data_IF_714432794660
#
_entry.id   IF_714432794660
#
_cell.length_a   1.000
_cell.length_b   1.000
_cell.length_c   1.000
_cell.angle_alpha   90.00
_cell.angle_beta   90.00
_cell.angle_gamma   90.00
#
_symmetry.space_group_name_H-M   'P 1'
#
loop_
_entity.id
_entity.type
_entity.pdbx_description
1 polymer ?
#
# COMPACT_ATOMS: atom_id res chain seq x y z
N UNK A 1 9.04 10.34 28.82
CA UNK A 1 10.22 10.16 27.54
C UNK A 1 11.03 9.32 27.31
N UNK A 2 10.51 7.99 28.01
CA UNK A 2 11.48 7.04 28.16
C UNK A 2 11.81 5.52 27.01
N UNK A 3 10.36 5.40 26.56
CA UNK A 3 10.13 4.54 25.84
C UNK A 3 9.63 4.42 24.49
N UNK A 4 10.14 6.21 23.73
CA UNK A 4 10.32 6.34 22.11
C UNK A 4 11.10 5.49 21.17
N UNK A 5 12.06 5.16 22.07
CA UNK A 5 13.27 3.96 21.57
C UNK A 5 12.44 2.58 20.90
N UNK A 6 11.72 2.58 21.88
CA UNK A 6 10.51 1.03 21.73
C UNK A 6 9.87 1.35 20.54
N UNK A 7 9.40 2.63 20.32
CA UNK A 7 8.05 3.12 19.19
C UNK A 7 8.67 2.95 18.17
N UNK A 8 10.32 3.37 17.98
CA UNK A 8 11.14 3.92 16.46
C UNK A 8 11.62 1.91 16.30
N UNK A 9 12.04 0.66 17.25
CA UNK A 9 11.81 -0.12 17.11
C UNK A 9 10.79 -1.49 16.28
N UNK A 10 9.98 -0.85 16.79
CA UNK A 10 8.27 -1.33 16.42
C UNK A 10 8.10 -0.85 14.75
N UNK A 11 8.42 0.35 14.26
CA UNK A 11 8.25 0.73 12.99
C UNK A 11 8.86 -0.58 12.24
N UNK A 12 9.99 -1.07 12.09
CA UNK A 12 10.57 -1.92 10.92
C UNK A 12 10.24 -3.13 11.28
N UNK A 13 9.63 -3.81 12.27
CA UNK A 13 8.74 -4.89 12.65
C UNK A 13 7.97 -5.09 12.45
N UNK A 14 6.64 -4.11 12.63
CA UNK A 14 5.24 -3.91 11.67
C UNK A 14 6.09 -3.84 10.10
N UNK A 15 7.06 -3.24 9.69
CA UNK A 15 6.84 -3.52 8.20
C UNK A 15 7.43 -4.44 7.42
N UNK A 16 8.60 -5.47 8.38
CA UNK A 16 8.52 -6.66 8.14
C UNK A 16 7.58 -7.59 8.23
N UNK A 17 6.66 -7.62 8.90
CA UNK A 17 5.14 -8.01 8.95
C UNK A 17 4.57 -8.02 7.73
N UNK A 18 4.26 -6.64 7.85
CA UNK A 18 3.52 -6.33 6.41
C UNK A 18 3.60 -6.70 4.91
N UNK A 19 5.43 -6.80 4.54
CA UNK A 19 6.06 -7.32 3.70
C UNK A 19 5.94 -8.88 3.49
N UNK A 20 5.93 -9.27 4.82
CA UNK A 20 6.22 -11.03 4.69
C UNK A 20 4.47 -11.36 4.57
N UNK A 21 3.59 -10.26 5.15
CA UNK A 21 2.11 -10.68 4.66
C UNK A 21 1.83 -10.91 3.12
N UNK A 22 1.82 -9.74 2.35
CA UNK A 22 1.59 -9.17 1.09
C UNK A 22 2.83 -10.76 0.28
N UNK A 23 4.01 -10.66 0.63
CA UNK A 23 4.60 -11.88 -0.28
C UNK A 23 4.01 -13.09 -0.01
N UNK A 24 3.57 -13.31 0.70
CA UNK A 24 2.73 -14.71 1.30
C UNK A 24 1.51 -15.01 0.47
N UNK A 25 0.62 -13.42 0.15
CA UNK A 25 -0.54 -13.35 -0.89
C UNK A 25 0.13 -13.73 -2.08
N UNK A 26 1.03 -13.09 -2.34
CA UNK A 26 1.73 -13.40 -3.69
C UNK A 26 2.25 -14.78 -4.35
N UNK A 27 2.89 -15.41 -3.41
CA UNK A 27 3.49 -16.65 -3.05
C UNK A 27 2.16 -17.78 -3.38
N UNK A 28 0.98 -17.55 -3.07
CA UNK A 28 -0.06 -18.50 -3.40
C UNK A 28 -0.70 -18.23 -4.65
N UNK A 29 -0.67 -16.75 -5.05
CA UNK A 29 -0.87 -16.16 -6.19
C UNK A 29 -0.05 -16.83 -7.32
N UNK A 30 1.35 -17.00 -7.05
CA UNK A 30 2.17 -17.76 -8.00
C UNK A 30 2.25 -18.86 -8.01
N UNK A 31 2.47 -19.72 -6.97
CA UNK A 31 1.67 -20.67 -6.70
C UNK A 31 0.73 -21.46 -7.39
N UNK A 32 -0.67 -20.66 -7.92
CA UNK A 32 -1.83 -21.30 -8.24
C UNK A 32 -1.33 -21.01 -9.64
N UNK A 33 -1.19 -19.78 -10.53
CA UNK A 33 -0.63 -19.05 -11.58
C UNK A 33 0.40 -19.47 -12.17
N UNK A 34 1.27 -19.81 -11.53
CA UNK A 34 2.88 -19.89 -12.67
C UNK A 34 3.22 -21.54 -12.77
N UNK A 35 4.01 -21.86 -13.75
CA UNK A 35 4.52 -22.98 -14.24
C UNK A 35 5.76 -23.35 -13.48
N UNK A 36 6.26 -22.11 -13.00
CA UNK A 36 7.60 -22.12 -12.26
C UNK A 36 7.86 -22.05 -10.92
N UNK A 37 8.53 -22.77 -10.65
CA UNK A 37 8.72 -22.18 -9.42
C UNK A 37 9.62 -20.90 -8.17
N UNK A 38 8.57 -20.76 -8.04
CA UNK A 38 9.13 -19.33 -7.20
C UNK A 38 9.73 -19.31 -5.58
N UNK A 39 10.85 -19.04 -5.04
CA UNK A 39 10.71 -18.95 -3.62
C UNK A 39 10.43 -17.94 -3.02
N UNK A 40 9.86 -18.23 -1.97
CA UNK A 40 9.26 -17.04 -1.06
C UNK A 40 10.34 -15.95 -0.80
N UNK A 41 11.75 -16.32 -0.61
CA UNK A 41 12.85 -15.27 -0.33
C UNK A 41 12.78 -13.92 -1.48
N UNK A 42 13.04 -14.80 -2.63
CA UNK A 42 12.85 -13.94 -3.78
C UNK A 42 11.30 -13.11 -4.03
N UNK A 43 10.65 -13.13 -3.71
CA UNK A 43 9.34 -12.48 -3.76
C UNK A 43 9.51 -12.11 -2.58
N UNK A 44 9.52 -12.01 -1.39
CA UNK A 44 9.23 -11.29 -0.33
C UNK A 44 10.69 -9.98 -0.47
N UNK A 45 12.25 -9.95 -1.09
CA UNK A 45 12.86 -9.29 -1.98
C UNK A 45 12.32 -8.14 -2.75
N UNK A 46 11.49 -8.81 -3.85
CA UNK A 46 11.09 -7.63 -4.18
C UNK A 46 10.05 -6.96 -3.43
N UNK A 47 9.19 -7.20 -2.95
CA UNK A 47 7.94 -6.92 -1.82
C UNK A 47 8.53 -5.41 -1.38
N UNK A 48 9.96 -6.01 -0.49
CA UNK A 48 10.80 -4.68 0.11
C UNK A 48 10.77 -4.00 -0.96
N UNK A 49 11.39 -4.17 -2.04
CA UNK A 49 12.30 -3.21 -2.97
C UNK A 49 10.95 -2.44 -3.68
N UNK A 50 9.79 -2.65 -3.88
CA UNK A 50 8.67 -2.41 -4.32
C UNK A 50 7.80 -1.39 -3.31
N UNK A 51 8.02 -1.87 -2.00
CA UNK A 51 7.51 -0.45 -0.87
C UNK A 51 8.08 0.87 -0.53
N UNK A 52 9.24 0.64 -1.30
CA UNK A 52 10.26 1.98 -1.26
C UNK A 52 9.34 3.02 -1.78
N UNK A 53 8.28 2.62 -3.19
CA UNK A 53 7.21 3.35 -3.47
C UNK A 53 6.51 4.48 -2.08
N UNK A 54 6.16 3.48 -1.53
CA UNK A 54 5.18 4.37 -0.37
C UNK A 54 6.05 5.26 0.52
N UNK A 55 7.15 5.44 0.66
CA UNK A 55 8.38 6.16 1.35
C UNK A 55 8.11 7.78 0.22
N UNK A 56 7.88 7.93 -0.50
CA UNK A 56 7.30 9.28 -1.26
C UNK A 56 6.17 9.65 -0.88
N UNK A 57 5.33 9.24 -0.05
CA UNK A 57 4.29 9.74 0.25
C UNK A 57 4.40 10.55 1.23
N UNK A 58 5.00 10.29 2.48
CA UNK A 58 5.06 11.07 3.45
C UNK A 58 6.26 12.36 3.07
N UNK A 59 7.33 12.46 1.78
CA UNK A 59 8.23 13.36 1.46
C UNK A 59 7.44 14.31 0.79
N UNK A 60 6.14 13.75 -0.27
CA UNK A 60 5.67 14.76 -0.77
C UNK A 60 4.33 15.58 0.28
N UNK A 61 4.03 14.76 1.15
CA UNK A 61 3.39 15.26 2.51
C UNK A 61 4.29 16.72 2.95
N UNK A 62 5.40 16.54 3.26
CA UNK A 62 6.02 17.51 3.77
C UNK A 62 6.20 18.68 3.16
N UNK A 63 6.67 18.18 2.12
CA UNK A 63 6.93 19.05 0.43
C UNK A 63 5.54 20.07 0.49
N UNK A 64 4.31 19.42 0.50
CA UNK A 64 2.80 19.86 0.23
C UNK A 64 2.83 21.29 1.58
N UNK A 65 2.86 20.40 2.68
CA UNK A 65 2.13 21.19 3.55
C UNK A 65 3.93 22.48 4.42
N UNK A 66 5.09 22.14 3.98
CA UNK A 66 5.97 22.87 4.13
C UNK A 66 5.94 24.59 3.15
N UNK A 67 5.49 23.93 1.50
CA UNK A 67 5.38 25.06 0.68
C UNK A 67 4.04 25.55 0.19
N UNK A 68 3.30 25.04 0.32
CA UNK A 68 1.75 25.22 -0.46
C UNK A 68 0.97 25.44 0.80
N UNK A 69 0.54 24.66 1.60
CA UNK A 69 -0.40 24.78 2.68
C UNK A 69 0.08 25.00 4.34
N UNK A 70 0.49 26.00 4.51
CA UNK A 70 1.63 26.78 5.95
C UNK A 70 0.09 26.65 6.77
N UNK A 71 -0.70 27.03 6.21
CA UNK A 71 -1.91 26.86 7.32
C UNK A 71 -2.87 25.87 7.52
N UNK A 72 -3.14 24.67 8.23
CA UNK A 72 -3.27 23.69 8.25
C UNK A 72 -3.69 23.08 9.80
N UNK A 73 -4.86 22.28 10.10
CA UNK A 73 -4.65 21.73 11.54
C UNK A 73 -5.07 20.00 11.31
N UNK A 74 -4.41 19.38 12.65
CA UNK A 74 -4.77 18.09 12.52
C UNK A 74 -5.12 17.14 11.60
N UNK A 75 -6.42 17.37 11.26
CA UNK A 75 -7.20 17.04 10.77
C UNK A 75 -7.03 16.96 8.99
N UNK A 76 -6.80 18.05 8.48
CA UNK A 76 -5.83 18.05 7.08
C UNK A 76 -4.54 17.50 6.87
N UNK A 77 -3.66 17.36 7.95
CA UNK A 77 -2.61 16.49 8.20
C UNK A 77 -2.97 14.95 8.30
N UNK A 78 -4.02 14.83 8.44
CA UNK A 78 -4.52 12.92 9.20
C UNK A 78 -4.92 12.37 7.78
N UNK A 79 -5.65 13.57 7.06
CA UNK A 79 -6.19 13.04 6.19
C UNK A 79 -5.96 12.90 5.00
N UNK A 80 -4.70 14.06 4.33
CA UNK A 80 -3.62 14.13 3.49
C UNK A 80 -3.00 13.30 2.84
N UNK A 81 -3.64 12.98 1.79
CA UNK A 81 -2.64 11.68 1.00
C UNK A 81 -2.49 12.47 -0.57
N UNK A 82 -1.20 12.27 -0.85
CA UNK A 82 -1.21 12.86 -2.14
C UNK A 82 -1.53 11.91 -3.25
N UNK A 83 -1.45 12.56 -4.01
CA UNK A 83 -1.81 11.76 -5.55
C UNK A 83 -3.11 11.34 -5.19
N UNK A 84 -4.14 11.21 -4.53
CA UNK A 84 -5.27 10.07 -4.18
C UNK A 84 -6.39 10.55 -4.86
N UNK A 85 -7.29 9.76 -5.00
CA UNK A 85 -8.52 10.16 -4.98
C UNK A 85 -9.23 11.37 -4.12
N UNK A 86 -9.23 10.86 -2.67
CA UNK A 86 -9.41 11.67 -1.45
C UNK A 86 -8.52 13.27 -1.62
N UNK A 87 -7.35 13.20 -2.32
CA UNK A 87 -6.82 14.67 -2.52
C UNK A 87 -7.45 15.91 -3.56
N UNK A 88 -8.19 15.04 -4.51
CA UNK A 88 -9.34 15.43 -5.67
C UNK A 88 -10.46 15.99 -4.79
N UNK A 89 -11.13 14.73 -4.20
CA UNK A 89 -12.56 15.22 -3.59
C UNK A 89 -12.64 15.87 -2.85
N UNK A 90 -11.61 15.61 -1.84
CA UNK A 90 -11.57 16.49 -0.20
C UNK A 90 -12.32 15.70 0.38
N UNK A 91 -11.75 15.71 1.87
CA UNK A 91 -12.67 14.85 2.90
C UNK A 91 -13.64 15.44 3.55
N UNK A 92 -13.75 17.05 3.57
CA UNK A 92 -15.08 17.48 3.61
C UNK A 92 -16.64 17.45 2.91
N UNK A 93 -17.21 16.84 3.78
CA UNK A 93 -18.43 16.10 3.60
C UNK A 93 -18.26 14.82 3.25
N UNK A 94 -17.39 14.03 3.08
CA UNK A 94 -17.15 12.54 2.87
C UNK A 94 -17.91 11.66 4.05
N UNK A 95 -18.62 10.98 3.70
CA UNK A 95 -18.67 9.96 4.88
C UNK A 95 -16.94 9.22 4.95
N UNK A 96 -17.03 8.97 6.86
CA UNK A 96 -16.01 8.69 7.53
C UNK A 96 -15.66 7.49 6.57
N UNK A 97 -16.11 6.44 5.97
CA UNK A 97 -15.90 4.92 5.91
C UNK A 97 -15.42 5.10 4.57
N UNK A 98 -15.61 5.77 3.95
CA UNK A 98 -15.51 6.43 1.99
C UNK A 98 -14.08 7.13 2.41
N UNK A 99 -13.08 7.54 3.33
CA UNK A 99 -11.64 8.01 3.16
C UNK A 99 -10.83 7.34 3.06
N UNK A 100 -10.82 6.05 3.87
CA UNK A 100 -10.01 5.44 3.12
C UNK A 100 -10.01 4.31 2.25
N UNK A 101 -10.93 4.44 1.68
CA UNK A 101 -10.87 3.22 0.39
C UNK A 101 -10.28 4.80 -0.92
N UNK A 102 -10.80 5.92 -0.61
CA UNK A 102 -10.42 7.46 -1.36
C UNK A 102 -8.72 7.66 -1.34
N UNK A 103 -8.33 7.21 0.20
CA UNK A 103 -6.63 7.42 0.21
C UNK A 103 -6.10 5.81 -0.78
N UNK A 104 -6.71 5.15 -0.96
CA UNK A 104 -5.84 3.49 -1.20
C UNK A 104 -5.91 3.77 -2.54
N UNK A 105 -6.89 4.17 -3.31
CA UNK A 105 -7.11 4.68 -4.64
C UNK A 105 -6.08 5.96 -4.73
N UNK A 106 -4.60 5.43 -5.20
CA UNK A 106 -3.65 6.76 -5.25
C UNK A 106 -2.58 6.16 -6.14
N UNK A 107 -1.31 6.68 -6.83
CA UNK A 107 -0.65 6.92 -8.16
C UNK A 107 0.41 6.32 -7.50
N UNK A 108 0.63 6.30 -6.37
CA UNK A 108 2.14 5.08 -5.42
C UNK A 108 1.30 3.84 -5.05
N UNK A 109 0.28 3.60 -5.12
CA UNK A 109 -0.75 2.22 -4.93
C UNK A 109 -0.72 1.48 -6.73
N UNK A 110 -0.93 2.08 -7.54
CA UNK A 110 -0.83 1.74 -8.94
C UNK A 110 0.63 1.79 -9.32
N UNK A 111 1.87 2.41 -8.97
CA UNK A 111 2.87 2.26 -9.06
C UNK A 111 3.11 1.14 -8.32
N UNK A 112 3.12 0.72 -7.40
CA UNK A 112 3.75 -0.63 -6.48
C UNK A 112 3.20 -1.98 -7.20
N UNK A 113 1.77 -1.94 -7.49
CA UNK A 113 1.21 -2.86 -8.23
C UNK A 113 2.02 -2.97 -9.58
N UNK A 114 2.52 -2.20 -10.23
CA UNK A 114 3.06 -2.09 -11.49
C UNK A 114 4.47 -2.66 -11.18
N UNK A 115 5.35 -2.25 -10.37
CA UNK A 115 6.49 -3.01 -9.88
C UNK A 115 6.06 -4.11 -9.14
N UNK A 116 5.43 -4.53 -8.70
CA UNK A 116 5.35 -6.05 -8.46
C UNK A 116 5.36 -6.81 -9.71
N UNK A 117 3.92 -6.52 -10.44
CA UNK A 117 3.70 -7.52 -11.73
C UNK A 117 4.62 -7.16 -12.53
N UNK A 118 5.88 -6.40 -13.10
CA UNK A 118 6.81 -6.48 -13.68
C UNK A 118 8.17 -7.26 -12.56
N UNK A 119 8.24 -7.44 -11.60
CA UNK A 119 9.28 -8.42 -10.76
C UNK A 119 8.43 -9.90 -11.33
N UNK A 120 6.63 -10.19 -10.70
CA UNK A 120 6.71 -11.54 -10.25
C UNK A 120 6.49 -11.70 -12.13
N UNK A 121 6.29 -10.89 -13.07
CA UNK A 121 6.65 -11.33 -14.50
C UNK A 121 7.99 -11.83 -14.93
N UNK A 122 8.75 -11.28 -13.85
CA UNK A 122 10.46 -11.48 -14.83
C UNK A 122 10.78 -12.79 -14.46
N UNK A 123 10.50 -12.95 -12.84
CA UNK A 123 10.55 -14.17 -11.98
C UNK A 123 9.83 -15.60 -12.55
N UNK A 124 8.92 -15.48 -13.28
CA UNK A 124 8.54 -16.82 -13.19
C UNK A 124 8.64 -16.35 -14.71
N UNK A 125 9.46 -16.19 -15.37
CA UNK A 125 9.94 -15.96 -17.05
C UNK A 125 8.81 -15.57 -17.73
N UNK A 126 7.90 -15.45 -17.83
CA UNK A 126 6.72 -14.23 -18.54
C UNK A 126 7.03 -13.18 -18.98
N UNK A 127 5.63 -12.29 -19.24
CA UNK A 127 5.52 -11.03 -19.58
C UNK A 127 4.42 -10.18 -18.18
N UNK A 128 4.79 -9.12 -18.24
CA UNK A 128 4.32 -8.03 -17.37
C UNK A 128 3.13 -8.27 -17.40
N UNK A 129 2.07 -8.81 -18.02
CA UNK A 129 0.43 -8.63 -18.43
C UNK A 129 0.12 -9.89 -17.66
N UNK A 130 1.43 -11.25 -17.19
CA UNK A 130 0.78 -11.92 -16.66
C UNK A 130 1.07 -11.86 -15.36
N UNK A 131 2.45 -11.21 -14.94
CA UNK A 131 2.73 -10.40 -13.42
C UNK A 131 1.39 -9.80 -13.07
N UNK A 132 0.86 -9.16 -13.91
CA UNK A 132 -0.57 -8.07 -13.71
C UNK A 132 -1.59 -9.01 -13.34
N UNK A 133 -1.61 -10.03 -13.84
CA UNK A 133 -2.90 -10.80 -13.57
C UNK A 133 -2.60 -11.72 -12.34
N UNK A 134 -1.11 -11.82 -11.93
CA UNK A 134 -0.96 -12.52 -10.51
C UNK A 134 -1.62 -11.34 -9.72
N UNK A 135 -0.35 -10.32 -9.52
CA UNK A 135 -0.68 -8.96 -8.58
C UNK A 135 -2.33 -9.02 -8.37
N UNK A 136 -3.15 -8.53 -9.32
CA UNK A 136 -4.52 -8.17 -9.28
C UNK A 136 -5.52 -9.60 -8.38
N UNK A 137 -4.89 -10.72 -9.32
CA UNK A 137 -5.77 -11.50 -8.84
C UNK A 137 -5.76 -12.18 -7.30
N UNK A 138 -3.92 -11.73 -6.96
CA UNK A 138 -3.68 -11.93 -5.55
C UNK A 138 -3.72 -11.02 -4.28
N UNK A 139 -2.55 -9.91 -4.76
CA UNK A 139 -2.73 -8.94 -3.61
C UNK A 139 -3.78 -8.07 -3.77
N UNK A 140 -4.36 -7.74 -5.10
CA UNK A 140 -5.43 -6.88 -5.23
C UNK A 140 -6.68 -7.39 -4.40
N UNK A 141 -6.79 -8.75 -4.78
CA UNK A 141 -8.22 -9.63 -4.34
C UNK A 141 -7.86 -8.86 -2.76
N UNK A 142 -6.71 -9.18 -2.34
CA UNK A 142 -6.48 -9.05 -0.57
C UNK A 142 -6.57 -7.56 -0.25
N UNK A 143 -6.09 -6.75 -0.85
CA UNK A 143 -6.32 -5.12 -0.97
C UNK A 143 -7.57 -4.94 -0.83
N UNK A 144 -8.56 -5.17 -1.82
CA UNK A 144 -10.32 -5.00 -1.66
C UNK A 144 -10.63 -5.90 -0.42
N UNK A 145 -10.18 -6.65 0.02
CA UNK A 145 -10.79 -7.48 1.41
C UNK A 145 -10.84 -6.97 2.18
N UNK A 146 -8.91 -6.35 2.66
CA UNK A 146 -8.42 -5.30 3.73
C UNK A 146 -9.47 -3.89 3.44
N UNK A 147 -9.57 -2.85 2.28
CA UNK A 147 -10.76 -2.06 2.05
C UNK A 147 -12.16 -2.05 2.59
N UNK A 148 -12.39 -3.49 2.59
CA UNK A 148 -13.74 -3.39 2.79
C UNK A 148 -13.58 -3.87 4.51
N UNK A 149 -13.09 -4.54 5.06
CA UNK A 149 -12.80 -4.72 6.79
C UNK A 149 -13.04 -3.01 7.07
N UNK A 150 -11.78 -2.46 6.36
CA UNK A 150 -11.94 -1.19 7.28
C UNK A 150 -12.97 -0.15 7.02
N UNK A 151 -13.73 -0.43 6.23
CA UNK A 151 -14.66 0.59 5.77
C UNK A 151 -16.29 -0.26 6.74
N UNK A 152 -15.65 -1.11 7.06
CA UNK A 152 -17.33 -2.01 8.03
C UNK A 152 -16.78 -1.38 9.34
N UNK A 153 -15.28 -1.42 9.43
CA UNK A 153 -15.40 -1.01 10.84
C UNK A 153 -15.21 0.56 11.67
N UNK A 154 -14.76 1.11 10.27
CA UNK A 154 -15.34 2.44 10.16
C UNK A 154 -16.90 3.11 10.39
N UNK A 155 -17.55 2.36 9.62
CA UNK A 155 -19.07 2.82 9.92
C UNK A 155 -19.89 1.98 10.93
N UNK A 156 -19.26 0.85 11.64
CA UNK A 156 -20.04 0.35 12.55
C UNK A 156 -19.34 1.06 14.36
N UNK A 157 -18.01 2.06 14.24
CA UNK A 157 -17.11 2.59 15.23
C UNK A 157 -17.19 4.02 14.81
N UNK A 158 -17.93 4.35 14.28
CA UNK A 158 -17.86 6.31 14.05
C UNK A 158 -19.14 6.81 14.60
#
# INVERSE_FOLDING_TARGET
MQWQWVGYLIIPIVLLIKTSLIASVLYMGTFFFSKTTVTFKQLWGFVITAEFVFLLIPIFKIIWFYFFQTIYNLEDIQYFYPLSALSIVGYQGLEPWLIYPFQVLNLFEVAYWLLLAYFIGKITETNMDRGLKIVASSYGSALLLWVVVIMFFTLNYS
#
